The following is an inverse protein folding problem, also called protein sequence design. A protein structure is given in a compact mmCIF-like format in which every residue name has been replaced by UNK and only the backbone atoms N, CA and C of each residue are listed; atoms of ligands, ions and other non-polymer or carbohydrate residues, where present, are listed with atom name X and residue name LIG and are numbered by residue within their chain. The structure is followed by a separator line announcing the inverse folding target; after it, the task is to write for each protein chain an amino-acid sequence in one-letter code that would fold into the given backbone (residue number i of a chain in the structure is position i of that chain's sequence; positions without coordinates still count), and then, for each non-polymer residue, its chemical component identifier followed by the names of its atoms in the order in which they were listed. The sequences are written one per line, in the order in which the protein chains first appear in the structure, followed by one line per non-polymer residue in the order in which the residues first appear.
data_IF_292677240400
#
_entry.id   IF_292677240400
#
_cell.length_a   1.000
_cell.length_b   1.000
_cell.length_c   1.000
_cell.angle_alpha   90.00
_cell.angle_beta   90.00
_cell.angle_gamma   90.00
#
_symmetry.space_group_name_H-M   'P 1'
#
loop_
_entity.id
_entity.type
_entity.pdbx_description
1 polymer ?
#
# COMPACT_ATOMS: atom_id res chain seq x y z
N UNK A 1 15.19 16.72 -0.63
CA UNK A 1 14.61 15.63 -0.71
C UNK A 1 13.20 15.61 0.41
N UNK A 2 12.21 15.32 -0.32
CA UNK A 2 10.65 15.49 -0.07
C UNK A 2 10.62 14.05 0.32
N UNK A 3 10.16 13.60 1.99
CA UNK A 3 10.02 12.33 1.85
C UNK A 3 8.54 11.82 2.43
N UNK A 4 7.99 13.07 2.85
CA UNK A 4 6.70 12.71 3.72
C UNK A 4 6.32 14.14 3.61
N UNK A 5 4.72 14.60 2.99
CA UNK A 5 4.30 15.71 3.37
C UNK A 5 2.89 15.11 3.84
N UNK A 6 2.58 16.35 5.02
CA UNK A 6 1.15 16.22 5.70
C UNK A 6 0.89 17.88 5.64
N UNK A 7 -0.06 17.93 5.69
CA UNK A 7 -0.84 19.31 5.66
C UNK A 7 -2.40 18.55 5.32
N UNK A 8 -3.27 20.45 4.98
CA UNK A 8 -4.49 20.08 4.58
C UNK A 8 -4.60 19.68 3.39
N UNK A 9 -5.34 18.58 2.61
CA UNK A 9 -5.99 18.35 1.72
C UNK A 9 -7.01 19.67 0.75
N UNK A 10 -6.40 20.39 0.12
CA UNK A 10 -6.40 21.80 -0.31
C UNK A 10 -7.87 21.03 -1.74
N UNK A 11 -7.16 20.29 -2.60
CA UNK A 11 -7.91 19.95 -4.08
C UNK A 11 -7.39 18.61 -4.38
N UNK A 12 -8.70 18.20 -4.98
CA UNK A 12 -8.36 16.72 -6.11
C UNK A 12 -8.73 16.88 -7.37
N UNK A 13 -7.54 16.67 -8.19
CA UNK A 13 -8.20 16.52 -9.47
C UNK A 13 -8.06 15.01 -10.31
N UNK A 14 -8.18 14.58 -10.92
CA UNK A 14 -8.05 13.56 -11.90
C UNK A 14 -6.81 12.63 -11.10
N UNK A 15 -6.05 12.66 -11.10
CA UNK A 15 -4.67 11.82 -10.87
C UNK A 15 -3.55 12.98 -10.00
N UNK A 16 -4.19 14.05 -9.37
CA UNK A 16 -3.39 15.02 -8.62
C UNK A 16 -4.10 15.83 -7.00
N UNK A 17 -3.84 15.74 -6.33
CA UNK A 17 -4.24 16.27 -5.41
C UNK A 17 -3.03 17.69 -5.08
N UNK A 18 -3.42 18.74 -4.37
CA UNK A 18 -3.00 19.79 -3.57
C UNK A 18 -3.08 19.34 -2.05
N UNK A 19 -1.70 19.46 -1.60
CA UNK A 19 -1.53 19.38 0.09
C UNK A 19 -0.93 20.63 0.33
N UNK A 20 -1.94 21.78 1.19
CA UNK A 20 -1.37 22.88 1.64
C UNK A 20 -0.43 22.38 3.27
N UNK A 21 0.29 22.72 3.32
CA UNK A 21 1.25 23.18 4.65
C UNK A 21 1.04 23.48 5.38
N UNK A 22 0.84 23.58 6.66
CA UNK A 22 1.14 24.77 8.37
C UNK A 22 1.70 25.90 7.70
N UNK A 23 2.79 25.55 6.76
CA UNK A 23 3.47 27.04 6.41
C UNK A 23 3.12 27.81 5.20
N UNK A 24 1.81 27.42 4.88
CA UNK A 24 1.18 28.26 3.73
C UNK A 24 1.56 28.00 2.11
N UNK A 25 2.60 26.78 1.93
CA UNK A 25 2.91 26.07 0.96
C UNK A 25 2.04 25.20 0.03
N UNK A 26 1.44 25.52 -1.05
CA UNK A 26 0.80 24.19 -1.69
C UNK A 26 1.41 23.37 -2.32
N UNK A 27 1.70 21.93 -2.27
CA UNK A 27 2.59 21.29 -3.03
C UNK A 27 1.36 20.35 -4.38
N UNK A 28 1.66 20.07 -5.56
CA UNK A 28 1.01 19.68 -6.35
C UNK A 28 1.42 18.06 -6.21
N UNK A 29 0.91 17.21 -5.81
CA UNK A 29 1.65 15.32 -5.77
C UNK A 29 1.03 14.81 -6.75
N UNK A 30 1.60 13.96 -7.66
CA UNK A 30 0.86 13.36 -8.48
C UNK A 30 0.38 12.06 -7.68
N UNK A 31 -0.83 11.39 -7.63
CA UNK A 31 -1.18 9.91 -6.88
C UNK A 31 -1.95 9.08 -7.60
N UNK A 32 -1.68 7.74 -7.63
CA UNK A 32 -2.48 6.61 -7.85
C UNK A 32 -3.79 6.80 -7.42
N UNK A 33 -4.17 6.09 -8.67
CA UNK A 33 -5.95 6.10 -8.81
C UNK A 33 -6.27 5.63 -7.27
N UNK A 34 -5.69 4.36 -6.66
CA UNK A 34 -6.03 3.75 -5.75
C UNK A 34 -6.13 4.18 -4.54
N UNK A 35 -4.92 5.55 -4.39
CA UNK A 35 -4.49 6.11 -3.62
C UNK A 35 -5.28 7.27 -3.20
N UNK A 36 -5.98 8.14 -4.34
CA UNK A 36 -7.22 8.64 -4.92
C UNK A 36 -8.25 8.68 -4.06
N UNK A 37 -8.85 7.59 -4.70
CA UNK A 37 -10.09 6.90 -3.84
C UNK A 37 -10.11 6.74 -2.39
N UNK A 38 -9.08 6.63 -1.60
CA UNK A 38 -8.76 6.17 -0.52
C UNK A 38 -8.43 7.72 0.58
N UNK A 39 -8.20 9.31 -0.34
CA UNK A 39 -7.96 10.05 0.07
C UNK A 39 -9.25 10.95 0.80
N UNK A 40 -9.78 11.36 1.64
CA UNK A 40 -10.54 12.20 2.42
C UNK A 40 -11.08 13.44 1.25
N UNK A 41 -12.03 13.79 1.92
CA UNK A 41 -12.52 14.93 0.77
C UNK A 41 -11.74 16.31 1.33
N UNK A 42 -11.67 17.05 0.39
CA UNK A 42 -10.78 18.84 0.28
C UNK A 42 -11.57 19.37 1.47
N UNK A 43 -10.42 19.68 2.92
CA UNK A 43 -10.64 20.32 3.73
C UNK A 43 -9.90 19.59 5.01
N UNK A 44 -9.39 18.49 4.98
CA UNK A 44 -9.48 17.09 5.87
C UNK A 44 -7.49 16.94 5.66
N UNK A 45 -7.20 16.94 7.06
CA UNK A 45 -5.61 16.64 7.20
C UNK A 45 -5.35 15.20 6.29
N UNK A 46 -4.22 15.30 5.48
CA UNK A 46 -3.74 14.04 5.27
C UNK A 46 -2.44 13.81 5.43
N UNK A 47 -1.81 13.02 5.68
CA UNK A 47 -0.28 12.26 5.44
C UNK A 47 0.04 11.26 4.13
N UNK A 48 1.14 12.18 3.37
CA UNK A 48 1.31 11.21 2.19
C UNK A 48 2.62 10.63 2.46
N UNK A 49 3.40 9.27 2.25
CA UNK A 49 4.80 9.28 1.73
C UNK A 49 4.89 9.41 0.48
N UNK A 50 6.50 10.53 0.17
CA UNK A 50 6.31 11.10 -0.92
C UNK A 50 7.49 10.52 -1.95
N UNK A 51 7.36 10.85 -3.18
CA UNK A 51 9.06 10.20 -3.95
C UNK A 51 9.18 11.68 -4.94
N UNK A 52 10.00 12.60 -4.61
CA UNK A 52 10.67 14.07 -6.26
C UNK A 52 11.35 12.88 -6.43
N UNK A 53 10.73 13.44 -7.68
CA UNK A 53 11.63 13.47 -8.98
C UNK A 53 11.71 14.24 -9.49
N UNK A 54 13.40 14.90 -10.04
CA UNK A 54 14.33 15.88 -10.69
C UNK A 54 14.63 15.16 -12.34
N UNK A 55 13.80 16.26 -12.92
CA UNK A 55 14.38 16.11 -14.39
C UNK A 55 15.02 17.43 -15.03
N UNK A 56 15.59 17.19 -16.18
CA UNK A 56 15.82 18.51 -16.63
C UNK A 56 14.44 19.65 -17.34
N UNK A 57 13.63 18.78 -17.41
CA UNK A 57 12.41 19.38 -18.00
C UNK A 57 11.28 19.71 -17.16
N UNK A 58 11.54 19.09 -15.23
CA UNK A 58 10.65 19.79 -14.50
C UNK A 58 11.01 18.92 -12.80
N UNK A 59 10.30 19.24 -11.96
CA UNK A 59 9.93 18.61 -10.94
C UNK A 59 8.57 17.90 -10.72
N UNK A 60 8.70 16.54 -10.49
CA UNK A 60 6.88 16.22 -10.12
C UNK A 60 7.51 15.40 -8.57
N UNK A 61 6.55 15.85 -7.51
CA UNK A 61 6.04 14.95 -6.42
C UNK A 61 5.15 13.68 -6.67
N UNK A 62 5.22 12.59 -6.67
CA UNK A 62 4.39 11.24 -5.99
C UNK A 62 3.67 11.70 -4.55
N UNK A 63 2.79 10.63 -4.93
CA UNK A 63 2.17 10.72 -3.43
C UNK A 63 1.67 9.65 -3.20
N UNK A 64 2.03 8.80 -1.92
CA UNK A 64 1.29 7.42 -1.61
C UNK A 64 0.74 7.38 -0.17
N UNK A 65 0.02 6.46 0.04
CA UNK A 65 -1.18 6.36 1.78
C UNK A 65 0.37 5.84 2.26
N UNK A 66 1.02 5.04 2.12
CA UNK A 66 2.72 4.25 3.15
C UNK A 66 3.89 4.52 1.70
N UNK A 67 4.50 4.04 3.29
CA UNK A 67 6.50 3.99 2.88
C UNK A 67 5.92 2.18 1.84
N UNK A 68 5.18 1.51 1.78
CA UNK A 68 5.35 -0.04 0.96
C UNK A 68 4.74 0.59 -0.51
N UNK A 69 3.91 1.42 -0.52
CA UNK A 69 3.49 2.01 -2.06
C UNK A 69 4.75 2.71 -2.36
N UNK A 70 5.51 3.62 -1.75
CA UNK A 70 6.37 4.55 -2.25
C UNK A 70 7.57 3.79 -2.41
N UNK A 71 8.16 2.18 -1.82
CA UNK A 71 8.87 1.59 -1.95
C UNK A 71 8.61 0.81 -3.26
N UNK A 72 7.58 0.49 -3.61
CA UNK A 72 7.29 -0.34 -4.87
C UNK A 72 6.90 0.25 -5.84
N UNK A 73 6.62 1.66 -6.00
CA UNK A 73 7.03 2.39 -7.10
C UNK A 73 8.46 3.00 -7.50
N UNK A 74 9.47 3.04 -6.28
CA UNK A 74 11.02 3.26 -6.43
C UNK A 74 11.58 2.28 -7.15
N UNK A 75 11.46 0.86 -6.49
CA UNK A 75 11.47 -0.26 -7.70
C UNK A 75 10.95 -0.24 -8.76
N UNK A 76 10.00 0.03 -9.26
CA UNK A 76 9.31 -0.27 -10.54
C UNK A 76 10.12 1.37 -11.44
N UNK A 77 10.67 2.46 -11.03
CA UNK A 77 10.89 3.20 -11.52
C UNK A 77 12.65 2.93 -11.50
N UNK A 78 13.15 2.51 -10.84
CA UNK A 78 14.71 1.87 -11.30
C UNK A 78 15.00 1.20 -12.18
N UNK A 79 13.64 0.44 -12.80
CA UNK A 79 14.12 -0.44 -14.17
C UNK A 79 14.55 0.37 -15.30
N UNK A 80 15.41 0.21 -15.96
CA UNK A 80 15.35 1.02 -17.43
C UNK A 80 14.51 0.83 -18.23
N UNK A 81 13.91 1.94 -18.68
CA UNK A 81 13.02 2.23 -19.50
C UNK A 81 11.49 2.27 -18.66
N UNK A 82 12.04 2.09 -17.76
CA UNK A 82 10.47 2.49 -16.95
C UNK A 82 10.12 3.66 -16.18
N UNK A 83 9.56 4.62 -16.70
CA UNK A 83 9.65 6.03 -15.81
C UNK A 83 8.37 6.14 -14.40
N UNK A 84 8.41 7.36 -13.88
CA UNK A 84 7.62 7.87 -13.36
C UNK A 84 5.97 7.52 -13.90
N UNK A 85 5.42 7.68 -14.76
CA UNK A 85 4.06 7.51 -15.35
C UNK A 85 4.04 5.93 -15.39
N UNK A 86 4.66 5.19 -15.99
CA UNK A 86 4.65 3.53 -16.18
C UNK A 86 4.45 3.26 -14.71
N UNK A 87 5.45 3.81 -13.84
CA UNK A 87 5.34 2.84 -12.47
C UNK A 87 3.79 3.68 -12.02
N UNK A 88 3.80 4.53 -12.20
CA UNK A 88 2.31 5.29 -11.24
C UNK A 88 1.22 4.33 -12.04
N UNK A 89 1.26 4.23 -13.34
CA UNK A 89 -0.21 4.04 -14.44
C UNK A 89 0.12 2.36 -13.61
N UNK A 90 1.59 1.39 -13.42
CA UNK A 90 1.11 0.07 -12.92
C UNK A 90 0.62 0.05 -11.34
N UNK A 91 0.75 0.62 -10.20
CA UNK A 91 0.30 1.03 -9.38
C UNK A 91 -1.08 1.41 -9.04
N UNK A 92 -1.49 2.12 -10.31
CA UNK A 92 -3.35 2.69 -10.00
C UNK A 92 -3.89 1.12 -10.62
N UNK A 93 -3.30 0.63 -11.54
CA UNK A 93 -3.94 -0.44 -12.27
C UNK A 93 -3.79 -1.90 -11.31
N UNK A 94 -3.23 -2.30 -11.06
CA UNK A 94 -2.37 -3.49 -10.07
C UNK A 94 -2.57 -2.88 -8.86
N UNK A 95 -2.23 -2.00 -8.06
CA UNK A 95 -1.42 -2.17 -6.75
C UNK A 95 -0.36 -2.50 -6.87
N UNK A 96 -0.28 -2.21 -4.86
CA UNK A 96 1.61 -2.94 -4.73
C UNK A 96 1.01 -4.85 -4.97
N UNK A 97 0.24 -5.27 -3.81
CA UNK A 97 0.62 -6.83 -3.62
C UNK A 97 0.20 -7.70 -5.51
N UNK A 98 -1.06 -7.25 -5.95
CA UNK A 98 -0.94 -7.87 -7.27
C UNK A 98 -0.04 -7.36 -8.11
N UNK A 99 0.53 -6.10 -8.23
CA UNK A 99 1.93 -6.22 -8.86
C UNK A 99 2.84 -6.97 -8.79
N UNK A 100 3.16 -6.73 -7.14
CA UNK A 100 4.60 -7.78 -6.87
C UNK A 100 4.37 -9.22 -7.55
N UNK A 101 2.96 -9.43 -7.05
CA UNK A 101 2.52 -11.10 -7.65
C UNK A 101 2.72 -11.45 -8.99
N UNK A 102 2.29 -10.22 -9.69
CA UNK A 102 2.46 -10.26 -11.55
C UNK A 102 3.98 -9.98 -11.73
N UNK A 103 4.78 -9.24 -10.96
CA UNK A 103 5.80 -9.73 -11.65
C UNK A 103 6.77 -10.27 -11.15
N UNK A 104 6.69 -11.34 -9.88
CA UNK A 104 7.40 -12.70 -9.44
C UNK A 104 6.76 -13.18 -10.06
N UNK A 105 5.81 -13.56 -11.08
CA UNK A 105 4.87 -15.12 -11.49
C UNK A 105 5.63 -14.62 -12.68
N UNK A 106 6.38 -13.54 -13.76
CA UNK A 106 6.27 -13.37 -14.58
C UNK A 106 5.15 -13.01 -15.59
N UNK A 107 4.18 -12.92 -15.19
CA UNK A 107 2.76 -12.38 -15.86
C UNK A 107 2.72 -11.74 -17.00
N UNK A 108 3.15 -11.85 -18.00
CA UNK A 108 3.36 -10.76 -18.94
C UNK A 108 2.51 -10.22 -19.19
N UNK A 109 1.08 -11.33 -19.36
CA UNK A 109 0.10 -10.62 -19.99
C UNK A 109 -0.92 -9.91 -18.96
N UNK A 110 -0.39 -10.00 -17.69
CA UNK A 110 -0.77 -9.04 -16.86
C UNK A 110 -0.32 -7.65 -17.07
N UNK A 111 0.98 -7.75 -16.83
CA UNK A 111 1.92 -6.88 -17.04
C UNK A 111 1.64 -5.86 -18.26
N UNK A 112 1.69 -6.83 -19.45
CA UNK A 112 0.78 -6.01 -20.40
C UNK A 112 0.04 -5.54 -20.91
N UNK A 113 -0.88 -5.48 -19.88
CA UNK A 113 -3.06 -5.01 -19.97
C UNK A 113 -2.76 -3.49 -19.51
N UNK A 114 -1.42 -3.12 -18.71
CA UNK A 114 -1.69 -1.79 -17.71
C UNK A 114 -0.58 -0.86 -19.46
N UNK A 115 -2.01 0.02 -19.11
CA UNK A 115 -1.47 1.45 -20.29
C UNK A 115 0.18 1.67 -20.14
N UNK A 116 0.28 1.66 -21.02
CA UNK A 116 1.80 2.47 -21.36
C UNK A 116 2.69 0.89 -20.91
N UNK A 117 2.50 0.01 -21.04
CA UNK A 117 3.61 -1.08 -20.67
C UNK A 117 3.08 -2.29 -21.79
N UNK A 118 4.37 -2.28 -22.60
CA UNK A 118 4.05 -3.21 -23.44
C UNK A 118 5.01 -4.84 -23.49
N UNK A 119 4.84 -5.59 -24.60
CA UNK A 119 5.40 -6.78 -23.90
C UNK A 119 6.65 -6.71 -23.23
N UNK A 120 8.18 -5.90 -24.57
CA UNK A 120 9.13 -5.69 -23.75
C UNK A 120 9.35 -5.49 -22.50
N UNK A 121 8.85 -4.04 -22.10
CA UNK A 121 8.88 -3.56 -21.04
C UNK A 121 8.25 -4.39 -19.48
N UNK A 122 7.07 -5.26 -20.17
CA UNK A 122 6.61 -6.52 -18.89
C UNK A 122 7.86 -7.09 -18.89
N UNK A 123 8.06 -7.91 -19.50
CA UNK A 123 9.23 -8.98 -19.71
C UNK A 123 10.51 -8.44 -19.23
N UNK A 124 10.81 -7.30 -18.88
CA UNK A 124 12.32 -6.57 -18.37
C UNK A 124 11.79 -6.48 -17.23
N UNK A 125 10.57 -6.17 -16.80
CA UNK A 125 10.47 -5.59 -16.01
C UNK A 125 10.50 -7.09 -14.63
N UNK A 126 9.40 -7.99 -15.28
CA UNK A 126 9.61 -9.06 -14.46
C UNK A 126 11.02 -10.07 -14.46
N UNK A 127 11.90 -9.49 -15.52
CA UNK A 127 12.69 -10.11 -14.80
C UNK A 127 13.93 -9.01 -14.07
N UNK A 128 13.84 -8.62 -14.29
CA UNK A 128 14.85 -7.35 -13.29
C UNK A 128 14.14 -7.25 -11.93
N UNK A 129 12.48 -7.20 -11.80
CA UNK A 129 12.12 -7.19 -9.94
C UNK A 129 11.57 -8.57 -9.72
N UNK A 130 11.48 -9.52 -10.28
CA UNK A 130 10.80 -10.83 -10.03
C UNK A 130 11.24 -11.34 -8.96
N UNK A 131 12.64 -11.61 -8.38
CA UNK A 131 12.65 -11.71 -7.32
C UNK A 131 12.87 -10.95 -6.09
N UNK A 132 12.91 -9.24 -6.32
CA UNK A 132 13.64 -8.23 -5.73
C UNK A 132 11.70 -7.64 -5.20
N UNK A 133 10.77 -8.08 -5.37
CA UNK A 133 9.46 -7.81 -5.01
C UNK A 133 8.67 -9.05 -3.95
N UNK A 134 9.20 -9.23 -3.48
CA UNK A 134 9.24 -10.68 -2.61
C UNK A 134 8.61 -9.84 -1.34
N UNK A 135 9.04 -8.81 -0.61
CA UNK A 135 8.81 -7.99 0.45
C UNK A 135 7.64 -7.52 -0.21
N UNK A 136 6.65 -7.23 -0.49
CA UNK A 136 5.92 -6.40 -1.37
C UNK A 136 4.64 -7.55 -1.68
N UNK A 137 5.16 -9.17 -1.79
CA UNK A 137 3.93 -10.27 -1.64
C UNK A 137 3.66 -10.59 -0.52
N UNK A 138 4.47 -10.61 0.17
CA UNK A 138 4.10 -11.10 1.42
C UNK A 138 3.11 -9.87 1.92
N UNK A 139 1.74 -9.46 2.24
CA UNK A 139 0.78 -8.65 2.87
C UNK A 139 1.74 -8.18 3.69
N UNK A 140 2.51 -6.58 3.82
CA UNK A 140 2.48 -6.14 4.99
C UNK A 140 0.46 -6.49 6.28
N UNK A 141 0.88 -7.51 6.62
CA UNK A 141 -0.38 -7.45 8.04
C UNK A 141 -0.34 -6.00 8.22
N UNK A 142 -1.23 -5.29 8.00
CA UNK A 142 -1.27 -3.86 8.86
C UNK A 142 -0.53 -4.60 10.26
N UNK A 143 0.09 -3.42 10.84
CA UNK A 143 0.85 -4.05 12.31
C UNK A 143 0.00 -4.44 12.90
N UNK A 144 -0.12 -5.58 13.53
CA UNK A 144 -1.21 -6.48 14.01
C UNK A 144 -1.47 -5.69 14.87
N UNK A 145 -2.50 -4.82 14.93
CA UNK A 145 -3.16 -3.95 16.35
C UNK A 145 -2.72 -4.39 17.29
N UNK A 146 -2.31 -3.01 18.17
CA UNK A 146 -1.62 -3.47 19.48
C UNK A 146 -2.61 -4.41 20.46
N UNK A 147 -2.14 -5.52 20.69
CA UNK A 147 -2.33 -6.83 21.83
C UNK A 147 -2.77 -7.80 20.44
N UNK A 148 -2.87 -7.75 18.95
CA UNK A 148 -3.07 -8.98 18.06
C UNK A 148 -1.85 -10.20 18.04
N UNK A 149 -0.45 -9.53 17.75
CA UNK A 149 0.52 -10.69 18.70
C UNK A 149 0.24 -11.53 19.79
N UNK A 150 0.07 -10.30 20.78
CA UNK A 150 -0.05 -11.17 22.25
C UNK A 150 -1.58 -12.29 22.17
N UNK A 151 -2.54 -11.87 21.14
CA UNK A 151 -3.88 -12.70 21.44
C UNK A 151 -3.64 -14.01 20.19
N UNK A 152 -2.62 -14.18 19.47
CA UNK A 152 -2.29 -14.85 18.67
C UNK A 152 -1.48 -15.74 19.59
N UNK A 153 -0.26 -15.74 20.52
CA UNK A 153 0.45 -16.77 20.96
C UNK A 153 -0.59 -17.27 22.22
N UNK A 154 -1.55 -16.45 22.42
CA UNK A 154 -2.77 -17.23 23.33
C UNK A 154 -3.59 -17.95 22.73
N UNK A 155 -4.01 -18.06 21.92
CA UNK A 155 -4.60 -18.75 21.10
C UNK A 155 -3.72 -20.06 20.45
N UNK A 156 -2.77 -20.28 20.46
CA UNK A 156 -1.76 -21.18 19.92
C UNK A 156 -1.17 -22.34 21.24
N UNK A 157 -1.23 -21.17 21.98
CA UNK A 157 -1.10 -22.07 23.64
C UNK A 157 -2.37 -22.79 23.79
N UNK A 158 -3.78 -22.27 23.86
CA UNK A 158 -4.81 -22.67 23.69
C UNK A 158 -4.86 -23.94 22.79
N UNK A 159 -4.00 -24.19 21.78
CA UNK A 159 -4.35 -25.48 21.11
C UNK A 159 -5.14 -25.20 19.56
N UNK A 160 -5.21 -24.08 19.37
CA UNK A 160 -5.69 -23.85 18.08
C UNK A 160 -4.16 -23.29 16.71
N UNK A 161 -4.62 -23.92 15.75
CA UNK A 161 -3.67 -24.01 14.50
C UNK A 161 -3.04 -21.95 14.46
N UNK A 162 -1.98 -21.91 14.36
CA UNK A 162 -1.40 -20.64 13.45
C UNK A 162 -2.79 -20.03 12.21
N UNK A 163 -2.45 -20.54 11.31
CA UNK A 163 -3.93 -19.84 10.21
C UNK A 163 -5.15 -19.58 10.53
N UNK A 164 -5.66 -20.73 11.50
CA UNK A 164 -6.90 -20.65 12.33
C UNK A 164 -7.62 -19.57 13.25
N UNK A 165 -6.14 -19.20 14.23
CA UNK A 165 -6.14 -18.28 15.21
C UNK A 165 -5.88 -16.68 14.57
N UNK A 166 -4.89 -16.96 13.67
CA UNK A 166 -4.98 -15.66 12.82
C UNK A 166 -6.55 -14.89 12.07
N UNK A 167 -6.64 -16.00 11.31
CA UNK A 167 -8.68 -15.92 10.51
C UNK A 167 -9.34 -15.34 11.89
N UNK A 168 -9.34 -15.78 12.74
CA UNK A 168 -10.20 -15.28 14.00
C UNK A 168 -10.04 -14.15 14.46
N UNK A 169 -9.13 -14.16 14.39
CA UNK A 169 -8.49 -12.43 14.91
C UNK A 169 -8.96 -11.86 14.21
N UNK A 170 -8.25 -11.54 13.02
CA UNK A 170 -8.84 -10.24 12.12
C UNK A 170 -10.60 -10.47 11.71
N UNK A 171 -11.16 -11.33 11.87
CA UNK A 171 -12.61 -11.27 12.06
C UNK A 171 -13.29 -10.69 12.69
N UNK A 172 -12.38 -10.67 13.96
CA UNK A 172 -13.25 -10.46 15.31
C UNK A 172 -12.39 -8.27 15.20
N UNK A 173 -11.64 -8.23 14.84
CA UNK A 173 -11.05 -6.81 14.64
C UNK A 173 -12.14 -6.24 13.40
N UNK A 174 -12.21 -6.58 12.30
CA UNK A 174 -13.19 -6.55 11.22
C UNK A 174 -14.73 -6.11 12.09
N UNK A 175 -14.83 -6.82 12.87
CA UNK A 175 -16.35 -6.51 13.12
C UNK A 175 -16.55 -5.44 14.18
N UNK A 176 -15.34 -4.35 14.72
CA UNK A 176 -15.69 -3.53 15.72
C UNK A 176 -14.67 -2.42 15.13
N UNK A 177 -15.43 -1.36 14.47
CA UNK A 177 -14.77 0.07 14.25
C UNK A 177 -13.90 0.32 15.31
N UNK A 178 -12.58 0.36 14.90
CA UNK A 178 -11.47 0.87 15.35
C UNK A 178 -11.11 1.21 17.04
N UNK A 179 -11.85 0.27 18.01
CA UNK A 179 -11.65 0.36 19.40
C UNK A 179 -10.30 -0.49 19.70
N UNK A 180 -9.07 0.49 20.04
CA UNK A 180 -8.26 -0.66 20.82
C UNK A 180 -8.67 -1.04 21.96
N UNK A 181 -8.44 -2.83 21.24
CA UNK A 181 -9.06 -4.17 22.29
C UNK A 181 -7.67 -4.22 23.51
N UNK A 182 -7.83 -4.08 24.50
CA UNK A 182 -7.26 -5.24 25.27
C UNK A 182 -7.32 -6.18 24.66
N UNK A 183 -5.96 -7.05 24.81
CA UNK A 183 -5.66 -8.75 24.50
C UNK A 183 -6.55 -9.52 24.83
N UNK A 184 -7.07 -9.11 26.22
CA UNK A 184 -8.08 -10.52 26.39
C UNK A 184 -9.30 -9.91 25.71
N UNK A 185 -9.91 -9.35 25.58
CA UNK A 185 -11.38 -8.54 24.48
C UNK A 185 -11.15 -9.72 23.31
N UNK A 186 -10.07 -9.19 22.81
CA UNK A 186 -9.59 -9.92 21.46
C UNK A 186 -9.46 -11.36 21.31
N UNK A 187 -8.92 -12.08 22.17
CA UNK A 187 -8.60 -13.71 22.41
C UNK A 187 -10.61 -13.96 22.60
N UNK A 188 -11.22 -13.26 23.54
CA UNK A 188 -12.58 -14.10 24.07
C UNK A 188 -13.66 -13.78 22.87
N UNK A 189 -12.96 -13.05 21.95
CA UNK A 189 -13.57 -12.74 20.74
C UNK A 189 -13.32 -13.57 19.19
N UNK A 190 -11.99 -13.85 19.37
CA UNK A 190 -11.38 -14.69 18.09
C UNK A 190 -12.24 -16.45 18.94
N UNK A 191 -12.13 -17.07 19.77
CA UNK A 191 -12.59 -17.65 20.88
C UNK A 191 -14.12 -17.72 20.49
N UNK A 192 -14.77 -16.83 20.35
CA UNK A 192 -16.63 -16.99 20.10
C UNK A 192 -16.66 -17.70 18.83
N UNK A 193 -15.87 -17.05 18.10
CA UNK A 193 -15.43 -17.00 16.02
C UNK A 193 -15.49 -18.44 15.92
N UNK A 194 -14.10 -18.85 16.73
CA UNK A 194 -13.66 -20.44 16.54
C UNK A 194 -14.61 -21.35 17.34
N UNK A 195 -15.37 -21.04 18.20
CA UNK A 195 -16.15 -21.76 19.35
C UNK A 195 -17.81 -22.12 18.30
N UNK A 196 -17.94 -20.92 17.27
CA UNK A 196 -19.58 -21.49 16.75
C UNK A 196 -19.43 -21.90 15.47
N UNK A 197 -18.52 -22.68 14.91
CA UNK A 197 -18.50 -23.41 14.11
C UNK A 197 -19.00 -24.94 14.10
#
# INVERSE_FOLDING_TARGET
MIAQLRGRLAAKSADRVVVETAGGVGYEVVVPLGVMERLPSPGAEVTLATELVVREDGWALYGFLDETERRFFQRLTSVTGVGPKIGIALVSALGVERGARALREKNIALLSSVNGIGRKTAERLALELGEKVEEFTETPSAEPPVGSEAALKALERLGYATPEADRAIRQALAGNGGASGETEALVRRALQILTTR
#
